data_IF_082806396021
#
_entry.id   IF_082806396021
#
_cell.length_a   1.000
_cell.length_b   1.000
_cell.length_c   1.000
_cell.angle_alpha   90.00
_cell.angle_beta   90.00
_cell.angle_gamma   90.00
#
_symmetry.space_group_name_H-M   'P 1'
#
loop_
_entity.id
_entity.type
_entity.pdbx_description
1 polymer ?
#
# COMPACT_ATOMS: atom_id res chain seq x y z
N UNK A 1 0.73 -13.17 13.66
CA UNK A 1 0.89 -11.80 14.08
C UNK A 1 0.42 -11.29 15.52
N UNK A 2 0.99 -11.05 16.13
CA UNK A 2 0.63 -10.63 17.85
C UNK A 2 0.18 -9.46 17.48
N UNK A 3 -0.54 -9.82 18.85
CA UNK A 3 -1.22 -8.19 19.04
C UNK A 3 -0.25 -6.98 20.00
N UNK A 4 0.02 -6.15 19.79
CA UNK A 4 0.63 -4.84 20.65
C UNK A 4 -0.03 -4.36 21.54
N UNK A 5 0.39 -4.40 22.80
CA UNK A 5 -0.33 -3.46 24.08
C UNK A 5 0.16 -2.51 23.86
N UNK A 6 -0.59 -1.09 24.31
CA UNK A 6 -0.37 -0.27 24.36
C UNK A 6 0.52 -0.10 26.26
N UNK A 7 1.60 0.91 26.47
CA UNK A 7 2.25 1.02 27.70
C UNK A 7 1.53 1.18 28.51
N UNK A 8 0.69 2.43 28.23
CA UNK A 8 -0.19 3.08 28.92
C UNK A 8 -1.88 2.37 29.42
N UNK A 9 -2.51 2.19 30.75
CA UNK A 9 -3.59 1.87 31.35
C UNK A 9 -4.07 3.13 31.61
N UNK A 10 -5.44 2.72 31.17
CA UNK A 10 -6.29 4.36 31.17
C UNK A 10 -7.49 3.63 33.08
N UNK A 11 -7.77 4.44 33.84
CA UNK A 11 -8.74 4.60 34.47
C UNK A 11 -10.12 4.44 33.90
N UNK A 12 -10.53 4.80 32.54
CA UNK A 12 -11.88 4.70 31.91
C UNK A 12 -11.95 4.40 30.66
N UNK A 13 -13.15 3.68 30.57
CA UNK A 13 -13.60 2.81 29.01
C UNK A 13 -13.65 3.75 28.39
N UNK A 14 -14.22 4.72 28.28
CA UNK A 14 -14.03 6.00 27.26
C UNK A 14 -12.62 6.50 27.09
N UNK A 15 -11.93 6.71 28.10
CA UNK A 15 -10.70 7.16 27.67
C UNK A 15 -9.61 6.22 26.88
N UNK A 16 -9.51 4.89 27.07
CA UNK A 16 -9.37 3.82 26.25
C UNK A 16 -9.89 3.48 25.10
N UNK A 17 -11.34 3.84 24.81
CA UNK A 17 -11.86 3.96 23.78
C UNK A 17 -11.58 4.78 22.51
N UNK A 18 -11.68 6.17 23.38
CA UNK A 18 -10.86 7.24 22.54
C UNK A 18 -9.22 7.23 21.98
N UNK A 19 -8.97 6.47 22.85
CA UNK A 19 -7.08 5.93 22.48
C UNK A 19 -7.37 5.35 21.63
N UNK A 20 -8.03 4.03 21.63
CA UNK A 20 -8.00 3.13 20.11
C UNK A 20 -8.44 3.48 18.94
N UNK A 21 -9.37 4.25 19.19
CA UNK A 21 -9.80 4.98 17.82
C UNK A 21 -8.43 6.07 17.06
N UNK A 22 -7.41 6.69 18.19
CA UNK A 22 -6.69 7.27 17.69
C UNK A 22 -5.50 6.36 16.91
N UNK A 23 -5.30 5.27 17.33
CA UNK A 23 -4.30 4.40 17.27
C UNK A 23 -4.59 3.84 16.02
N UNK A 24 -6.25 3.44 16.30
CA UNK A 24 -6.47 2.89 14.63
C UNK A 24 -6.22 3.91 13.42
N UNK A 25 -6.35 5.10 13.71
CA UNK A 25 -6.28 6.17 12.40
C UNK A 25 -4.85 5.85 11.81
N UNK A 26 -3.79 6.61 12.99
CA UNK A 26 -3.00 6.82 13.07
C UNK A 26 -1.76 5.92 12.75
N UNK A 27 -1.95 4.30 13.19
CA UNK A 27 -1.50 3.54 12.53
C UNK A 27 -1.68 2.77 11.06
N UNK A 28 -2.51 3.01 10.85
CA UNK A 28 -3.38 2.78 9.05
C UNK A 28 -2.75 4.00 8.38
N UNK A 29 -3.00 5.31 8.95
CA UNK A 29 -2.20 6.22 7.86
C UNK A 29 -0.42 5.87 7.96
N UNK A 30 0.13 5.53 9.01
CA UNK A 30 1.56 5.08 9.18
C UNK A 30 2.30 4.45 8.42
N UNK A 31 1.13 2.93 8.65
CA UNK A 31 1.32 1.97 7.68
C UNK A 31 0.90 1.49 5.93
N UNK A 32 0.06 2.10 6.03
CA UNK A 32 -0.26 2.48 4.02
C UNK A 32 0.39 3.00 3.43
N UNK A 33 0.97 2.69 2.28
CA UNK A 33 1.78 3.79 1.76
C UNK A 33 1.16 3.73 0.33
N UNK A 34 1.25 5.26 -0.22
CA UNK A 34 0.23 5.84 -1.63
C UNK A 34 0.54 4.33 -2.66
N UNK A 35 1.54 3.87 -2.77
CA UNK A 35 1.89 2.82 -3.94
C UNK A 35 2.59 1.51 -3.05
N UNK A 36 2.10 0.46 -3.00
CA UNK A 36 2.32 -0.95 -2.24
C UNK A 36 1.32 -1.08 -0.82
N UNK A 37 2.15 -2.05 -0.19
CA UNK A 37 1.51 -2.53 0.96
C UNK A 37 0.35 -1.82 1.15
N UNK A 38 -0.92 -2.30 1.90
CA UNK A 38 -1.64 -1.86 2.73
C UNK A 38 -2.06 -2.61 3.93
N UNK A 39 -2.12 -2.09 5.14
CA UNK A 39 -2.87 -2.73 5.93
C UNK A 39 -4.26 -1.87 6.62
N UNK A 40 -4.66 -2.37 6.93
CA UNK A 40 -5.93 -2.39 8.36
C UNK A 40 -5.08 -2.39 9.76
N UNK A 41 -5.51 -1.59 10.72
CA UNK A 41 -5.52 -1.22 12.10
C UNK A 41 -6.60 -1.76 12.81
N UNK A 42 -6.86 -3.50 13.32
CA UNK A 42 -7.53 -3.63 14.30
C UNK A 42 -7.33 -2.75 15.39
N UNK A 43 -8.01 -2.71 16.58
CA UNK A 43 -8.02 -2.20 17.61
C UNK A 43 -9.25 -3.33 19.18
N UNK A 44 -8.37 -3.41 20.02
CA UNK A 44 -9.06 -4.00 21.50
C UNK A 44 -9.43 -3.20 22.48
N UNK A 45 -10.06 -3.18 23.27
CA UNK A 45 -9.91 -2.79 24.61
C UNK A 45 -10.41 -3.47 25.45
N UNK A 46 -9.52 -4.02 26.59
CA UNK A 46 -9.69 -5.30 27.24
C UNK A 46 -10.06 -4.31 28.51
N UNK A 47 -10.38 -4.85 29.68
CA UNK A 47 -10.35 -4.67 31.40
C UNK A 47 -9.22 -5.78 31.55
N UNK A 48 -8.09 -5.01 32.67
CA UNK A 48 -7.02 -5.78 33.31
C UNK A 48 -7.19 -4.59 34.40
N UNK A 49 -7.30 -6.07 35.76
CA UNK A 49 -8.09 -5.37 37.13
C UNK A 49 -8.91 -4.31 37.29
N UNK A 50 -8.72 -3.09 37.60
CA UNK A 50 -9.47 -2.51 37.54
C UNK A 50 -9.44 -1.03 36.57
N UNK A 51 -8.50 -1.60 35.63
CA UNK A 51 -7.86 -0.24 34.36
C UNK A 51 -8.20 -0.92 33.11
N UNK A 52 -8.08 -0.50 32.04
CA UNK A 52 -8.37 -0.40 30.84
C UNK A 52 -7.58 -0.82 29.85
N UNK A 53 -7.14 -1.25 28.64
CA UNK A 53 -5.57 -1.98 28.59
C UNK A 53 -6.41 -1.75 27.37
N UNK A 54 -5.53 -1.12 26.37
CA UNK A 54 -5.72 -1.09 24.78
C UNK A 54 -4.52 -1.77 24.07
N UNK A 55 -5.09 -2.68 23.04
CA UNK A 55 -4.55 -3.41 22.13
C UNK A 55 -4.71 -3.28 20.53
N UNK A 56 -3.84 -3.13 19.54
CA UNK A 56 -3.76 -3.35 18.31
C UNK A 56 -2.97 -3.80 17.21
N UNK A 57 -3.28 -4.27 16.27
CA UNK A 57 -2.62 -5.01 15.54
C UNK A 57 -2.74 -4.81 13.83
N UNK A 58 -1.39 -5.12 13.05
CA UNK A 58 -1.75 -4.64 11.80
C UNK A 58 -2.10 -5.63 10.91
N UNK A 59 -3.21 -5.57 9.76
CA UNK A 59 -3.51 -6.79 9.12
C UNK A 59 -3.54 -6.77 7.78
N UNK A 60 -2.59 -7.33 6.99
CA UNK A 60 -2.50 -6.79 5.62
C UNK A 60 -3.86 -7.19 5.06
N UNK A 61 -3.96 -6.04 3.98
CA UNK A 61 -5.12 -6.03 3.19
C UNK A 61 -4.97 -6.57 1.78
N UNK A 62 -3.83 -6.15 1.41
CA UNK A 62 -3.28 -6.12 0.30
C UNK A 62 -2.30 -5.16 -0.34
N UNK A 63 -1.93 -4.93 -1.72
CA UNK A 63 -0.84 -3.96 -2.50
C UNK A 63 -2.02 -3.21 -3.19
N UNK A 64 -1.92 -1.79 -3.04
CA UNK A 64 -2.85 -0.60 -3.94
C UNK A 64 -1.50 -0.77 -4.54
N UNK A 65 -1.94 -0.72 -5.97
CA UNK A 65 -1.72 -1.07 -7.79
C UNK A 65 -1.45 0.36 -7.89
N UNK A 66 -0.47 1.35 -7.88
CA UNK A 66 -0.61 2.78 -9.01
C UNK A 66 -1.25 2.58 -10.20
N UNK A 67 -1.58 1.33 -10.48
CA UNK A 67 -2.53 1.96 -12.18
C UNK A 67 -4.16 1.33 -11.90
N UNK A 68 -4.64 1.83 -11.15
CA UNK A 68 -6.15 1.31 -10.80
C UNK A 68 -7.29 1.97 -11.46
N UNK A 69 -6.14 3.20 -12.06
CA UNK A 69 -7.14 3.75 -13.16
C UNK A 69 -6.17 4.00 -14.37
N UNK A 70 -6.84 3.17 -15.87
CA UNK A 70 -5.64 3.06 -16.30
C UNK A 70 -4.66 4.32 -17.00
N UNK A 71 -3.06 3.44 -16.96
CA UNK A 71 -1.96 4.91 -17.41
C UNK A 71 -2.50 5.25 -18.58
N UNK A 72 -2.92 6.23 -19.07
CA UNK A 72 -2.94 6.73 -20.60
C UNK A 72 -1.75 6.39 -21.14
N UNK A 73 -0.59 6.50 -20.26
CA UNK A 73 0.93 6.26 -20.85
C UNK A 73 1.19 5.42 -21.71
N UNK A 74 0.53 4.05 -21.30
CA UNK A 74 0.48 2.94 -21.92
C UNK A 74 -0.27 2.52 -23.19
N UNK A 75 -0.87 3.60 -23.51
CA UNK A 75 -1.67 3.95 -24.80
C UNK A 75 -1.15 3.66 -25.95
N UNK A 76 -0.40 2.20 -25.91
CA UNK A 76 -0.13 1.96 -27.64
C UNK A 76 0.84 2.98 -28.67
N UNK A 77 1.94 3.25 -28.13
CA UNK A 77 2.77 3.22 -29.27
C UNK A 77 2.31 2.24 -30.45
N UNK A 78 2.33 2.48 -31.25
CA UNK A 78 2.47 1.51 -32.19
C UNK A 78 3.70 1.44 -32.97
N UNK A 79 3.79 -0.26 -31.77
CA UNK A 79 5.58 -0.85 -32.44
C UNK A 79 5.71 -0.41 -34.09
N UNK A 80 7.46 -0.14 -33.89
CA UNK A 80 7.61 1.15 -34.84
C UNK A 80 7.54 0.12 -36.26
N UNK A 81 6.51 0.30 -37.14
CA UNK A 81 6.24 -0.43 -38.02
C UNK A 81 7.73 -1.49 -38.59
N UNK A 82 7.97 -2.56 -38.90
CA UNK A 82 9.66 -2.99 -39.75
C UNK A 82 9.17 -2.37 -40.86
N UNK A 83 9.99 -1.17 -41.43
CA UNK A 83 10.67 -0.37 -42.26
C UNK A 83 11.20 -1.61 -43.06
N UNK A 84 10.63 -2.15 -43.86
CA UNK A 84 11.28 -2.94 -45.12
C UNK A 84 12.77 -2.36 -45.42
N UNK A 85 13.88 -2.98 -44.96
CA UNK A 85 15.17 -2.44 -44.73
C UNK A 85 15.13 -2.24 -46.51
N UNK A 86 15.42 -0.71 -47.03
CA UNK A 86 15.78 -0.66 -48.87
C UNK A 86 16.63 -1.24 -49.25
N UNK A 87 16.95 -2.19 -49.71
CA UNK A 87 17.81 -2.95 -50.39
C UNK A 87 18.76 -2.09 -51.39
N UNK A 88 19.72 -1.35 -51.22
CA UNK A 88 20.50 -0.45 -52.21
C UNK A 88 21.70 -1.80 -53.11
N UNK A 89 21.09 -1.57 -53.97
CA UNK A 89 21.88 -2.46 -55.03
C UNK A 89 22.94 -1.97 -55.67
N UNK A 90 24.19 -2.51 -55.34
CA UNK A 90 25.66 -2.11 -55.40
C UNK A 90 25.81 -2.14 -56.78
N UNK A 91 26.34 -1.36 -57.58
CA UNK A 91 26.52 -1.40 -58.91
C UNK A 91 28.10 -1.67 -59.23
N UNK A 92 27.72 -2.76 -60.14
CA UNK A 92 28.86 -3.77 -60.63
C UNK A 92 30.06 -2.61 -60.96
N UNK A 93 31.08 -2.53 -61.29
CA UNK A 93 31.98 -1.59 -61.65
C UNK A 93 32.23 -1.69 -63.17
N UNK A 94 32.11 -1.26 -63.85
CA UNK A 94 31.96 -1.37 -64.86
C UNK A 94 33.72 -1.10 -65.45
N UNK A 95 34.62 -2.24 -65.71
CA UNK A 95 35.64 -2.77 -66.47
C UNK A 95 35.96 -1.88 -67.65
#
# INVERSE_FOLDING_TARGET
>A
MDWVKLQTLYDSEKQALKTANIVATTEARLANQERGPQYEVETRVEQIDEKWQVLWRKVFIGNKTGCGGGCESCISDPLPRKNIAKVLPFKRPSV
#
